data_IF_808417357430
#
_entry.id   IF_808417357430
#
_cell.length_a   1.000
_cell.length_b   1.000
_cell.length_c   1.000
_cell.angle_alpha   90.00
_cell.angle_beta   90.00
_cell.angle_gamma   90.00
#
_symmetry.space_group_name_H-M   'P 1'
#
loop_
_entity.id
_entity.type
_entity.pdbx_description
1 polymer ?
#
# COMPACT_ATOMS: atom_id res chain seq x y z
N UNK A 1 -59.76 2.23 -41.26
CA UNK A 1 -58.99 0.99 -41.25
C UNK A 1 -57.19 1.22 -41.37
N UNK A 2 -57.03 2.64 -42.02
CA UNK A 2 -55.75 3.26 -42.07
C UNK A 2 -54.83 3.31 -40.19
N UNK A 3 -55.80 3.74 -39.40
CA UNK A 3 -55.36 3.98 -38.16
C UNK A 3 -54.44 3.18 -37.39
N UNK A 4 -55.53 2.11 -37.84
CA UNK A 4 -55.08 0.39 -36.76
C UNK A 4 -53.66 0.54 -37.45
N UNK A 5 -53.39 0.43 -39.17
CA UNK A 5 -51.90 0.49 -39.59
C UNK A 5 -50.98 1.39 -39.17
N UNK A 6 -51.31 2.94 -38.62
CA UNK A 6 -49.85 3.65 -38.11
C UNK A 6 -49.85 2.76 -36.51
N UNK A 7 -50.60 2.58 -35.66
CA UNK A 7 -50.14 1.87 -34.35
C UNK A 7 -49.58 0.64 -34.51
N UNK A 8 -49.62 -0.18 -35.43
CA UNK A 8 -48.97 -1.17 -35.57
C UNK A 8 -47.52 -1.08 -36.13
N UNK A 9 -47.26 0.60 -36.74
CA UNK A 9 -45.93 0.96 -37.46
C UNK A 9 -45.50 0.92 -36.09
N UNK A 10 -45.73 2.36 -35.28
CA UNK A 10 -45.61 2.54 -34.13
C UNK A 10 -45.21 1.98 -33.12
N UNK A 11 -46.21 0.23 -32.69
CA UNK A 11 -45.73 -0.26 -32.06
C UNK A 11 -44.03 -1.26 -32.32
N UNK A 12 -44.28 -1.27 -33.65
CA UNK A 12 -42.96 -2.29 -33.70
C UNK A 12 -41.73 -1.45 -33.99
N UNK A 13 -41.86 -0.15 -34.10
CA UNK A 13 -40.34 1.02 -34.20
C UNK A 13 -40.08 0.91 -32.41
N UNK A 14 -41.30 0.54 -31.41
CA UNK A 14 -40.40 1.07 -30.10
C UNK A 14 -39.56 -0.49 -29.74
N UNK A 15 -39.61 -1.25 -30.03
CA UNK A 15 -39.22 -2.51 -29.74
C UNK A 15 -37.69 -2.58 -30.56
N UNK A 16 -36.84 -1.65 -31.15
CA UNK A 16 -35.78 -1.06 -32.00
C UNK A 16 -35.27 -0.21 -30.92
N UNK A 17 -35.50 0.49 -30.04
CA UNK A 17 -34.57 1.40 -28.81
C UNK A 17 -34.66 0.15 -27.67
N UNK A 18 -34.65 -1.01 -27.67
CA UNK A 18 -34.28 -1.40 -26.18
C UNK A 18 -33.03 -2.27 -26.25
N UNK A 19 -31.95 -2.37 -27.47
CA UNK A 19 -30.45 -2.51 -27.59
C UNK A 19 -29.66 -1.39 -26.75
N UNK A 20 -29.91 -1.47 -25.80
CA UNK A 20 -29.08 -0.82 -24.67
C UNK A 20 -27.59 -1.88 -24.71
N UNK A 21 -26.60 -1.84 -25.56
CA UNK A 21 -25.34 -2.50 -25.29
C UNK A 21 -24.71 -2.18 -23.82
N UNK A 22 -25.04 -3.72 -22.85
CA UNK A 22 -24.61 -3.85 -21.93
C UNK A 22 -23.33 -3.41 -22.03
N UNK A 23 -22.35 -2.58 -21.03
CA UNK A 23 -21.24 -2.91 -21.17
C UNK A 23 -20.61 -3.81 -20.98
N UNK A 24 -19.85 -4.40 -21.70
CA UNK A 24 -19.18 -5.98 -22.12
C UNK A 24 -17.87 -6.17 -21.22
N UNK A 25 -17.82 -7.05 -20.22
CA UNK A 25 -16.23 -7.01 -19.20
C UNK A 25 -15.32 -7.40 -20.24
N UNK A 26 -14.37 -6.21 -20.11
CA UNK A 26 -13.31 -6.37 -20.87
C UNK A 26 -11.92 -6.29 -20.02
N UNK A 27 -10.63 -7.55 -20.65
CA UNK A 27 -10.03 -8.14 -20.05
C UNK A 27 -9.34 -6.08 -20.25
N UNK A 28 -8.44 -6.22 -18.31
CA UNK A 28 -7.11 -4.96 -18.59
C UNK A 28 -6.01 -5.70 -18.58
N UNK A 29 -4.68 -5.22 -18.76
CA UNK A 29 -4.40 -5.26 -18.38
C UNK A 29 -2.72 -3.98 -17.59
N UNK A 30 -2.34 -4.10 -16.81
CA UNK A 30 -1.29 -2.52 -16.04
C UNK A 30 -0.41 -3.28 -15.72
N UNK A 31 1.00 -2.90 -15.79
CA UNK A 31 2.47 -3.39 -15.24
C UNK A 31 3.10 -1.60 -15.36
N UNK A 32 4.00 -2.11 -13.98
CA UNK A 32 5.17 -1.04 -14.07
C UNK A 32 6.22 -1.20 -13.09
N UNK A 33 6.63 -0.13 -12.45
CA UNK A 33 7.73 -0.42 -11.46
C UNK A 33 7.15 0.62 -10.24
N UNK A 34 6.45 -0.19 -8.69
CA UNK A 34 6.88 0.79 -7.74
C UNK A 34 7.47 0.27 -6.62
N UNK A 35 7.87 0.60 -5.89
CA UNK A 35 8.07 0.24 -4.51
C UNK A 35 9.37 -0.54 -4.25
N UNK A 36 10.15 -0.46 -5.47
CA UNK A 36 11.51 -1.14 -5.70
C UNK A 36 11.49 -2.20 -6.52
N UNK A 37 9.96 -2.70 -7.15
CA UNK A 37 10.14 -4.26 -7.80
C UNK A 37 8.88 -3.99 -8.76
N UNK A 38 8.79 -4.79 -9.85
CA UNK A 38 7.74 -4.51 -10.71
C UNK A 38 6.08 -5.40 -10.25
N UNK A 39 6.05 -4.55 -10.88
CA UNK A 39 4.39 -5.54 -10.82
C UNK A 39 3.54 -5.57 -11.91
N UNK A 40 2.63 -6.58 -12.10
CA UNK A 40 1.48 -6.63 -13.12
C UNK A 40 0.42 -7.09 -12.29
N UNK A 41 -0.74 -6.15 -12.95
CA UNK A 41 -2.24 -6.56 -12.43
C UNK A 41 -3.18 -6.82 -13.82
N UNK A 42 -3.86 -7.97 -13.62
CA UNK A 42 -4.78 -8.29 -14.60
C UNK A 42 -6.08 -8.36 -13.81
N UNK A 43 -7.13 -8.05 -14.76
CA UNK A 43 -8.84 -7.29 -14.17
C UNK A 43 -9.70 -7.24 -15.77
N UNK A 44 -10.81 -7.52 -14.80
CA UNK A 44 -12.02 -7.29 -15.83
C UNK A 44 -12.80 -6.66 -15.70
N UNK A 45 -13.35 -5.11 -16.37
CA UNK A 45 -13.67 -4.30 -16.01
C UNK A 45 -14.80 -4.05 -16.68
N UNK A 46 -15.75 -3.52 -16.85
CA UNK A 46 -16.86 -2.89 -18.09
C UNK A 46 -16.75 -1.39 -17.77
N UNK A 47 -15.91 -0.69 -17.13
CA UNK A 47 -15.37 0.53 -17.40
C UNK A 47 -14.03 0.63 -17.95
N UNK A 48 -13.87 2.00 -18.71
CA UNK A 48 -13.08 2.66 -19.66
C UNK A 48 -12.23 3.55 -19.03
N UNK A 49 -11.16 3.42 -17.86
CA UNK A 49 -10.74 4.42 -16.98
C UNK A 49 -9.57 4.49 -17.19
N UNK A 50 -8.61 5.67 -16.31
CA UNK A 50 -6.80 5.30 -16.47
C UNK A 50 -7.00 4.64 -15.16
N UNK A 51 -6.41 3.56 -14.84
CA UNK A 51 -6.31 3.03 -14.02
C UNK A 51 -5.14 3.19 -13.77
N UNK A 52 -3.82 3.51 -13.99
CA UNK A 52 -2.35 3.41 -14.29
C UNK A 52 -2.74 4.89 -13.17
N UNK A 53 -3.27 5.87 -12.81
CA UNK A 53 -3.64 7.18 -12.10
C UNK A 53 -4.04 6.79 -10.67
N UNK A 54 -4.90 5.54 -10.90
CA UNK A 54 -5.37 5.06 -9.71
C UNK A 54 -4.13 4.18 -8.54
N UNK A 55 -3.54 3.54 -9.30
CA UNK A 55 -2.55 3.00 -8.71
C UNK A 55 -1.37 3.53 -8.25
N UNK A 56 -1.00 4.39 -8.89
CA UNK A 56 -0.29 5.56 -9.12
C UNK A 56 0.04 6.49 -7.52
N UNK A 57 -1.73 7.08 -7.13
CA UNK A 57 -1.78 7.54 -6.18
C UNK A 57 -1.62 6.51 -4.93
N UNK A 58 -1.72 5.62 -4.89
CA UNK A 58 -1.75 4.78 -4.20
C UNK A 58 -0.28 4.49 -3.57
N UNK A 59 0.63 3.88 -4.66
CA UNK A 59 1.85 3.95 -4.45
C UNK A 59 2.76 5.42 -3.70
N UNK A 60 2.01 6.38 -4.43
CA UNK A 60 2.63 7.92 -3.95
C UNK A 60 2.20 7.93 -2.45
N UNK A 61 1.11 7.40 -2.11
CA UNK A 61 0.86 7.62 -0.54
C UNK A 61 1.62 6.56 0.45
N UNK A 62 1.95 5.36 0.23
CA UNK A 62 2.94 4.07 0.77
C UNK A 62 4.09 4.96 0.64
N UNK A 63 4.88 5.60 0.06
CA UNK A 63 6.22 5.81 -0.84
C UNK A 63 6.46 6.60 0.20
N UNK A 64 5.45 7.84 0.66
CA UNK A 64 5.54 8.98 1.26
C UNK A 64 5.27 8.61 2.83
N UNK A 65 4.65 7.72 2.70
CA UNK A 65 4.53 7.46 4.34
C UNK A 65 5.12 6.31 4.68
N UNK A 66 6.16 5.42 4.30
CA UNK A 66 6.56 4.62 4.85
C UNK A 66 8.01 3.93 3.98
N UNK A 67 8.35 4.49 2.81
CA UNK A 67 9.53 4.40 1.99
C UNK A 67 10.56 5.15 2.91
N UNK A 68 11.85 3.85 3.67
CA UNK A 68 12.92 4.49 4.03
C UNK A 68 14.15 4.76 3.15
N UNK A 69 13.58 4.41 1.71
CA UNK A 69 14.54 5.09 0.95
C UNK A 69 14.46 6.44 0.71
N UNK A 70 13.07 7.03 0.72
CA UNK A 70 12.98 8.99 0.69
C UNK A 70 13.03 9.18 1.79
N UNK A 71 14.18 10.17 1.72
CA UNK A 71 14.49 11.07 2.72
C UNK A 71 13.58 11.71 3.80
N UNK A 72 12.18 12.16 2.93
CA UNK A 72 11.20 13.11 2.92
C UNK A 72 9.93 12.58 3.45
N UNK A 73 10.15 11.25 3.43
CA UNK A 73 8.74 10.30 4.01
C UNK A 73 8.63 10.17 5.85
N UNK A 74 7.61 9.51 6.20
CA UNK A 74 7.22 10.21 7.36
C UNK A 74 7.91 9.21 8.21
N UNK A 75 8.51 7.90 7.68
CA UNK A 75 8.98 7.18 8.27
C UNK A 75 10.58 7.14 8.60
N UNK A 76 11.04 8.09 7.49
CA UNK A 76 11.93 8.78 7.43
C UNK A 76 12.55 9.95 8.13
N UNK A 77 11.22 10.41 8.09
CA UNK A 77 11.65 11.68 9.23
C UNK A 77 11.60 10.88 10.86
N UNK A 78 10.60 10.34 10.88
CA UNK A 78 10.63 9.47 12.50
C UNK A 78 11.88 8.80 13.01
N UNK A 79 12.81 8.11 11.98
CA UNK A 79 14.12 7.41 12.49
C UNK A 79 15.02 8.75 12.85
N UNK A 80 14.79 9.84 12.11
CA UNK A 80 15.79 10.83 12.41
C UNK A 80 15.32 11.73 13.55
N UNK A 81 14.41 11.18 14.17
CA UNK A 81 13.75 11.69 15.66
C UNK A 81 12.76 12.75 15.53
N UNK A 82 12.41 13.08 14.18
CA UNK A 82 11.67 14.08 14.23
C UNK A 82 10.02 13.76 15.01
N UNK A 83 9.75 14.13 16.07
CA UNK A 83 8.41 13.79 17.16
C UNK A 83 6.91 14.31 16.54
N UNK A 84 7.22 15.45 16.10
CA UNK A 84 5.72 15.93 15.22
C UNK A 84 5.40 15.86 14.14
N UNK A 85 5.70 14.40 13.72
CA UNK A 85 5.30 13.77 12.34
C UNK A 85 4.19 12.96 12.74
N UNK A 86 3.03 13.35 11.84
CA UNK A 86 1.56 12.82 12.51
C UNK A 86 1.33 12.24 11.41
N UNK A 87 1.43 10.96 11.60
CA UNK A 87 1.10 9.72 10.17
C UNK A 87 -0.30 9.22 10.00
N UNK A 88 0.27 8.96 8.46
CA UNK A 88 -1.37 8.43 7.70
C UNK A 88 -2.51 7.88 8.25
N UNK A 89 -3.44 7.16 7.94
CA UNK A 89 -4.16 6.34 8.03
C UNK A 89 -3.29 4.77 7.81
N UNK A 90 -2.85 4.56 6.13
CA UNK A 90 -1.74 3.54 5.78
C UNK A 90 -0.97 2.97 6.78
N UNK A 91 -0.13 4.28 7.02
CA UNK A 91 1.00 4.20 8.38
C UNK A 91 0.51 3.76 10.01
N UNK A 92 -0.70 3.97 9.87
CA UNK A 92 -1.54 3.26 11.16
C UNK A 92 -1.76 2.35 11.04
N UNK A 93 -2.43 1.71 10.26
CA UNK A 93 -2.36 0.23 9.69
C UNK A 93 -1.55 -0.34 10.05
N UNK A 94 -0.32 0.07 9.06
CA UNK A 94 0.75 -0.96 8.69
C UNK A 94 1.41 -1.23 10.20
N UNK A 95 1.26 0.07 11.70
CA UNK A 95 2.05 -0.01 12.38
C UNK A 95 0.97 -1.42 13.15
N UNK A 96 -0.27 -1.08 13.37
CA UNK A 96 -1.21 -2.45 13.88
C UNK A 96 -0.83 -3.37 13.79
N UNK A 97 -0.74 -3.27 12.25
CA UNK A 97 -0.72 -4.84 11.38
C UNK A 97 0.67 -5.57 12.49
N UNK A 98 1.63 -4.91 12.15
CA UNK A 98 3.02 -5.39 12.81
C UNK A 98 2.96 -5.18 14.25
N UNK A 99 2.24 -4.73 14.75
CA UNK A 99 2.04 -5.60 16.60
C UNK A 99 1.41 -6.40 16.48
N UNK A 100 0.37 -7.21 15.52
CA UNK A 100 -0.30 -8.08 15.67
C UNK A 100 0.95 -9.76 15.29
N UNK A 101 1.41 -8.95 14.33
CA UNK A 101 2.54 -10.26 13.38
C UNK A 101 3.68 -10.29 14.37
N UNK A 102 4.11 -9.00 14.90
CA UNK A 102 5.08 -9.19 16.05
C UNK A 102 4.91 -10.17 16.94
N UNK A 103 3.65 -9.94 17.85
CA UNK A 103 3.11 -10.80 19.12
C UNK A 103 3.00 -12.24 18.58
N UNK A 104 1.98 -12.63 17.61
CA UNK A 104 2.07 -13.60 17.03
C UNK A 104 3.02 -14.32 16.38
N UNK A 105 4.35 -14.02 16.60
CA UNK A 105 5.54 -14.53 15.92
C UNK A 105 6.54 -14.65 17.41
N UNK A 106 6.09 -14.29 18.29
CA UNK A 106 6.95 -14.36 19.66
C UNK A 106 7.90 -13.16 18.85
N UNK A 107 8.12 -11.85 18.24
CA UNK A 107 9.34 -11.33 18.02
C UNK A 107 10.15 -11.75 16.75
N UNK A 108 9.71 -12.98 16.21
CA UNK A 108 10.69 -13.00 15.37
C UNK A 108 10.26 -12.56 13.58
N UNK A 109 9.58 -11.43 13.65
CA UNK A 109 9.16 -10.52 12.81
C UNK A 109 9.76 -9.64 13.70
N UNK A 110 10.06 -8.68 13.63
CA UNK A 110 10.06 -7.32 14.05
C UNK A 110 10.38 -6.30 13.45
N UNK A 111 9.75 -5.15 12.82
CA UNK A 111 9.68 -3.91 12.04
C UNK A 111 11.09 -2.72 12.90
N UNK A 112 11.82 -2.76 13.39
CA UNK A 112 12.90 -2.85 14.39
C UNK A 112 14.01 -3.06 13.99
N UNK A 113 14.37 -3.83 13.25
CA UNK A 113 15.88 -4.86 12.87
C UNK A 113 16.01 -3.42 11.77
N UNK A 114 15.89 -2.50 11.32
CA UNK A 114 16.19 -1.72 9.91
C UNK A 114 18.02 -1.13 10.29
N UNK A 115 18.41 -0.63 11.67
CA UNK A 115 19.92 -0.60 11.81
C UNK A 115 20.61 -2.07 12.03
N UNK A 116 20.25 -2.71 12.17
CA UNK A 116 20.76 -4.35 11.29
C UNK A 116 20.77 -4.66 10.03
N UNK A 117 19.57 -4.35 9.17
CA UNK A 117 19.74 -3.81 7.82
C UNK A 117 20.73 -3.61 7.24
N UNK A 118 20.78 -2.07 7.91
CA UNK A 118 21.67 -1.29 6.54
C UNK A 118 22.53 -1.69 7.31
N UNK A 119 23.26 -2.34 8.80
CA UNK A 119 24.84 -2.56 8.92
C UNK A 119 24.91 -3.78 8.21
N UNK A 120 24.06 -4.70 7.95
CA UNK A 120 24.73 -5.47 6.54
C UNK A 120 24.60 -5.48 5.18
N UNK A 121 23.69 -4.20 4.85
CA UNK A 121 24.22 -3.63 3.62
C UNK A 121 23.02 -3.94 2.42
N UNK A 122 21.67 -3.93 3.08
CA UNK A 122 20.39 -4.31 2.82
C UNK A 122 19.74 -3.41 3.08
N UNK A 123 19.46 -1.86 3.70
CA UNK A 123 19.18 -0.74 4.40
C UNK A 123 19.16 0.23 2.75
N UNK A 124 18.78 1.13 3.33
CA UNK A 124 19.05 2.31 2.72
C UNK A 124 20.08 3.44 2.79
N UNK A 125 20.72 2.54 4.10
CA UNK A 125 22.06 3.74 4.48
C UNK A 125 22.94 2.54 4.49
N UNK A 126 24.31 3.20 3.83
CA UNK A 126 25.68 2.08 4.03
C UNK A 126 26.05 1.84 5.27
N UNK A 127 26.56 1.39 5.78
CA UNK A 127 27.53 1.10 6.87
C UNK A 127 28.94 1.02 6.70
N UNK A 128 29.94 1.16 7.69
CA UNK A 128 31.55 1.23 7.28
C UNK A 128 31.67 -0.61 8.24
N UNK A 129 32.58 -0.87 7.97
CA UNK A 129 32.84 -2.23 8.78
C UNK A 129 32.67 -2.21 9.97
N UNK A 130 31.43 -3.31 10.44
CA UNK A 130 31.44 -3.60 11.76
C UNK A 130 32.38 -4.24 12.74
N UNK A 131 32.41 -3.70 14.15
CA UNK A 131 33.14 -5.06 15.19
C UNK A 131 31.82 -5.56 15.57
N UNK A 132 32.18 -6.74 16.54
CA UNK A 132 31.04 -6.90 17.48
C UNK A 132 30.73 -6.51 18.22
N UNK A 133 31.16 -5.09 18.76
CA UNK A 133 30.70 -4.36 19.74
C UNK A 133 29.63 -3.20 19.42
N UNK A 134 29.57 -3.28 17.75
CA UNK A 134 28.51 -2.04 16.85
C UNK A 134 27.82 -3.39 16.53
N UNK A 135 27.73 -4.15 16.52
CA UNK A 135 26.29 -5.26 16.36
C UNK A 135 25.43 -5.32 17.69
N UNK A 136 26.52 -5.46 18.63
CA UNK A 136 26.12 -5.66 20.38
C UNK A 136 24.85 -4.73 20.29
N UNK A 137 25.65 -3.33 20.37
CA UNK A 137 25.29 -1.73 20.47
C UNK A 137 23.74 -1.65 19.73
N UNK A 138 23.68 -2.41 18.09
CA UNK A 138 22.89 -2.11 17.21
C UNK A 138 21.57 -3.23 17.58
N UNK A 139 22.11 -4.44 17.74
CA UNK A 139 20.65 -5.30 18.61
C UNK A 139 20.23 -5.01 19.70
N UNK A 140 20.68 -3.83 20.86
CA UNK A 140 20.22 -3.16 22.02
C UNK A 140 19.35 -2.48 21.45
N UNK A 141 19.01 -2.05 20.38
CA UNK A 141 18.48 -0.84 20.14
C UNK A 141 16.73 -1.35 19.37
N UNK A 142 16.56 -3.27 19.24
CA UNK A 142 15.88 -3.79 18.67
C UNK A 142 14.90 -3.83 19.78
N UNK A 143 13.31 -3.70 19.52
CA UNK A 143 12.37 -4.28 20.02
C UNK A 143 11.08 -3.24 19.88
N UNK A 144 10.39 -3.87 18.93
CA UNK A 144 9.09 -3.29 18.69
C UNK A 144 7.98 -3.11 19.82
N UNK A 145 7.97 -3.88 20.65
CA UNK A 145 6.77 -3.84 21.80
C UNK A 145 6.90 -2.74 22.55
N UNK A 146 8.47 -2.13 22.35
CA UNK A 146 8.58 -0.30 23.37
C UNK A 146 8.70 0.58 22.40
N UNK A 147 7.68 0.56 21.17
CA UNK A 147 7.06 1.36 20.05
C UNK A 147 5.39 1.41 20.47
N UNK A 148 5.54 3.01 20.21
CA UNK A 148 3.73 2.96 20.38
C UNK A 148 3.17 4.56 19.62
N UNK A 149 1.96 3.79 18.67
CA UNK A 149 1.63 5.06 18.29
C UNK A 149 0.58 5.82 19.60
N UNK A 150 0.37 6.73 19.50
CA UNK A 150 -0.39 7.75 20.17
C UNK A 150 -1.88 8.13 19.95
N UNK A 151 -2.78 8.58 20.43
CA UNK A 151 -3.96 8.90 20.20
C UNK A 151 -3.92 10.56 18.96
N UNK A 152 -3.17 10.77 19.50
CA UNK A 152 -2.58 12.44 18.04
C UNK A 152 -1.86 11.72 16.97
N UNK A 153 -1.86 10.60 16.53
CA UNK A 153 -1.12 9.64 15.30
C UNK A 153 0.39 10.20 15.34
N UNK A 154 0.94 10.01 16.65
CA UNK A 154 2.67 9.62 16.45
C UNK A 154 2.85 9.08 16.99
N UNK A 155 4.52 8.43 16.41
CA UNK A 155 4.65 7.22 16.85
C UNK A 155 6.08 7.98 17.79
N UNK A 156 5.95 7.12 19.10
CA UNK A 156 6.76 7.65 20.15
C UNK A 156 7.61 6.09 20.44
N UNK A 157 8.70 6.42 20.15
CA UNK A 157 10.63 5.27 19.88
C UNK A 157 10.87 5.13 21.40
N UNK A 158 11.17 4.58 21.88
CA UNK A 158 12.29 3.90 23.09
C UNK A 158 13.48 4.59 23.28
N UNK A 159 13.95 4.77 22.14
CA UNK A 159 15.29 5.12 21.92
C UNK A 159 15.38 6.17 20.37
N UNK A 160 15.93 7.56 20.78
CA UNK A 160 16.48 8.04 19.63
C UNK A 160 16.79 7.52 18.13
N UNK A 161 17.69 6.29 18.50
CA UNK A 161 18.60 5.78 17.77
C UNK A 161 17.84 4.48 16.83
N UNK A 162 16.67 4.30 17.42
CA UNK A 162 15.91 2.92 17.37
C UNK A 162 15.13 3.30 16.00
N UNK A 163 15.25 2.24 14.81
CA UNK A 163 14.87 2.58 13.89
C UNK A 163 13.84 1.75 13.28
N UNK A 164 12.44 2.31 12.20
CA UNK A 164 11.84 1.55 12.22
C UNK A 164 11.27 1.06 10.46
N UNK A 165 11.20 0.14 9.97
CA UNK A 165 10.88 0.05 8.70
C UNK A 165 9.88 -1.22 8.75
N UNK A 166 8.82 -0.72 7.62
CA UNK A 166 8.20 -1.87 7.13
C UNK A 166 8.04 -2.38 5.69
N UNK A 167 9.89 -2.65 5.28
CA UNK A 167 9.83 -3.38 3.90
C UNK A 167 9.76 -4.38 3.92
N UNK A 168 9.47 -5.24 4.92
CA UNK A 168 8.80 -6.65 4.89
C UNK A 168 7.22 -7.02 4.95
N UNK A 169 6.36 -5.76 4.80
CA UNK A 169 5.05 -5.52 5.11
C UNK A 169 4.53 -5.10 3.99
N UNK A 170 5.28 -3.64 4.07
CA UNK A 170 4.54 -2.21 3.22
C UNK A 170 3.95 -3.00 1.79
N UNK A 171 4.62 -4.01 0.92
CA UNK A 171 4.85 -4.62 -0.68
C UNK A 171 3.46 -5.20 -0.46
N UNK A 172 3.21 -6.54 0.23
CA UNK A 172 1.96 -6.97 0.93
C UNK A 172 0.40 -6.06 1.02
N UNK A 173 0.74 -4.92 1.74
CA UNK A 173 -0.24 -4.46 2.37
C UNK A 173 -0.53 -3.38 0.85
N UNK A 174 0.66 -2.66 0.72
CA UNK A 174 -0.03 -2.04 -1.14
C UNK A 174 -0.96 -3.33 -1.76
N UNK A 175 -0.35 -4.26 -1.98
CA UNK A 175 -1.34 -5.43 -2.92
C UNK A 175 -2.41 -5.22 -2.03
N UNK A 176 -2.92 -5.71 -1.35
CA UNK A 176 -4.35 -5.11 -0.45
C UNK A 176 -4.96 -3.86 -0.59
N UNK A 177 -4.21 -3.05 -0.70
CA UNK A 177 -4.78 -1.47 -1.18
C UNK A 177 -5.21 -1.10 -2.80
N UNK A 178 -4.25 -2.03 -3.02
CA UNK A 178 -5.14 -1.92 -5.09
C UNK A 178 -5.97 -2.94 -5.09
N UNK A 179 -6.40 -3.87 -4.06
CA UNK A 179 -7.27 -4.78 -4.27
C UNK A 179 -8.65 -4.26 -3.90
N UNK A 180 -8.73 -3.64 -2.67
CA UNK A 180 -9.62 -2.30 -2.29
C UNK A 180 -10.26 -0.95 -3.06
N UNK A 181 -9.09 -1.27 -4.05
CA UNK A 181 -9.42 0.21 -4.92
C UNK A 181 -9.67 -0.75 -5.96
N UNK A 182 -9.52 -1.39 -6.55
CA UNK A 182 -10.77 -2.34 -7.87
C UNK A 182 -11.78 -2.50 -7.56
N UNK A 183 -12.12 -3.77 -6.19
CA UNK A 183 -13.33 -3.10 -5.54
C UNK A 183 -14.00 -2.52 -5.60
N UNK A 184 -13.55 -1.30 -5.29
CA UNK A 184 -14.48 0.24 -4.61
C UNK A 184 -14.88 0.52 -6.34
N UNK A 185 -14.23 0.32 -7.65
CA UNK A 185 -14.55 0.60 -8.54
C UNK A 185 -15.29 -0.45 -9.30
N UNK A 186 -16.01 -1.59 -8.56
CA UNK A 186 -16.64 -2.40 -8.94
C UNK A 186 -16.22 -3.73 -10.11
N UNK A 187 -14.92 -3.93 -9.31
CA UNK A 187 -14.07 -4.82 -9.93
C UNK A 187 -14.31 -6.22 -8.84
N UNK A 188 -14.57 -7.01 -9.75
CA UNK A 188 -14.59 -8.63 -8.82
C UNK A 188 -13.94 -9.37 -8.87
N UNK A 189 -13.45 -9.34 -10.67
CA UNK A 189 -12.16 -10.15 -10.45
C UNK A 189 -10.99 -10.02 -11.28
N UNK A 190 -9.70 -9.95 -10.59
CA UNK A 190 -8.26 -9.37 -10.76
C UNK A 190 -7.44 -10.55 -9.86
N UNK A 191 -6.13 -10.05 -10.77
CA UNK A 191 -5.02 -10.91 -9.94
C UNK A 191 -3.85 -9.99 -10.02
#
# INVERSE_FOLDING_TARGET
MNNFKYLLVGLAIFNFISCQNKPSLQSEYVEGNALGTSYHINFYSEKSENWEQGFDSIFEVVNKSMSTYLPNSDISKINKGNKDVKVDQMFREVFNLSKEIYANTDGYFDPTVGNLVNAYGFGAEELNELTEKDLDSLVSLVGFKDFYLTEENHIQKPNKNSYLEFNAIAKGYTVDRLAVYLESQGVENYL
#
